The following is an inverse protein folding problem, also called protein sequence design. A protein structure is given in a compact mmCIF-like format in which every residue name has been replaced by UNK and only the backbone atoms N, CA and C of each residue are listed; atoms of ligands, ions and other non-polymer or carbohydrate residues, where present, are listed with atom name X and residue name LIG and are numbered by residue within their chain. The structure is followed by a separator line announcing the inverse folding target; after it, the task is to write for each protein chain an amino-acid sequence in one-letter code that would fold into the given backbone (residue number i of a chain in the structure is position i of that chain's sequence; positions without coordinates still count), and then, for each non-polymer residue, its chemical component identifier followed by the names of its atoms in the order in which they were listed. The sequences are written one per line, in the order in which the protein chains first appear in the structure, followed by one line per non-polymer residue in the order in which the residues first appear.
data_IF_622574278147
#
_entry.id   IF_622574278147
#
_cell.length_a   1.000
_cell.length_b   1.000
_cell.length_c   1.000
_cell.angle_alpha   90.00
_cell.angle_beta   90.00
_cell.angle_gamma   90.00
#
_symmetry.space_group_name_H-M   'P 1'
#
loop_
_entity.id
_entity.type
_entity.pdbx_description
1 polymer ?
#
# COMPACT_ATOMS: atom_id res chain seq x y z
N UNK A 1 -20.83 -11.57 -13.88
CA UNK A 1 -20.37 -10.15 -12.74
C UNK A 1 -19.07 -9.90 -13.20
N UNK A 2 -18.65 -8.50 -13.23
CA UNK A 2 -17.13 -8.30 -13.32
C UNK A 2 -16.14 -9.11 -12.02
N UNK A 3 -15.22 -9.83 -12.36
CA UNK A 3 -13.87 -10.38 -11.52
C UNK A 3 -13.84 -8.89 -10.37
N UNK A 4 -14.55 -9.70 -9.18
CA UNK A 4 -14.36 -9.33 -8.13
C UNK A 4 -13.32 -9.69 -6.72
N UNK A 5 -11.93 -8.91 -6.55
CA UNK A 5 -11.38 -9.14 -5.67
C UNK A 5 -11.44 -8.44 -3.98
N UNK A 6 -11.64 -9.45 -2.96
CA UNK A 6 -11.78 -8.91 -1.52
C UNK A 6 -10.08 -9.00 -0.83
N UNK A 7 -9.65 -7.97 -0.17
CA UNK A 7 -8.15 -8.27 0.32
C UNK A 7 -8.14 -7.96 1.91
N UNK A 8 -7.44 -8.92 2.64
CA UNK A 8 -7.73 -8.69 3.96
C UNK A 8 -6.64 -8.62 4.47
N UNK A 9 -5.97 -7.99 5.25
CA UNK A 9 -4.74 -8.21 6.27
C UNK A 9 -5.05 -9.42 7.02
N UNK A 10 -4.17 -10.36 7.17
CA UNK A 10 -4.12 -11.48 7.60
C UNK A 10 -3.30 -11.36 8.87
N UNK A 11 -2.30 -11.08 8.44
CA UNK A 11 -1.33 -10.85 9.16
C UNK A 11 0.13 -9.34 9.51
N UNK A 12 -0.35 -8.90 10.81
CA UNK A 12 0.60 -7.43 10.23
C UNK A 12 1.60 -7.51 12.01
N UNK A 13 2.84 -7.26 11.43
CA UNK A 13 3.71 -7.09 12.15
C UNK A 13 4.59 -6.00 11.70
N UNK A 14 6.00 -5.75 12.55
CA UNK A 14 6.95 -4.60 12.59
C UNK A 14 7.67 -4.94 10.89
N UNK A 15 7.62 -6.37 10.29
CA UNK A 15 8.47 -6.87 9.20
C UNK A 15 7.58 -7.23 8.27
N UNK A 16 6.51 -7.72 8.48
CA UNK A 16 5.73 -8.79 7.69
C UNK A 16 4.74 -8.20 7.74
N UNK A 17 3.44 -7.46 6.44
CA UNK A 17 2.17 -7.95 6.57
C UNK A 17 2.16 -8.86 5.38
N UNK A 18 0.66 -9.93 5.44
CA UNK A 18 0.16 -11.08 4.95
C UNK A 18 -0.67 -10.42 4.58
N UNK A 19 -1.53 -10.35 3.47
CA UNK A 19 -2.66 -10.11 2.73
C UNK A 19 -3.17 -11.14 2.16
N UNK A 20 -4.35 -11.75 2.44
CA UNK A 20 -5.53 -12.54 2.15
C UNK A 20 -6.04 -12.14 0.68
N UNK A 21 -5.92 -12.41 -0.22
CA UNK A 21 -6.83 -12.25 -1.89
C UNK A 21 -7.73 -13.44 -2.13
N UNK A 22 -9.03 -12.91 -1.99
CA UNK A 22 -9.90 -13.68 -2.31
C UNK A 22 -11.06 -13.25 -3.67
N UNK A 23 -10.82 -13.80 -4.42
CA UNK A 23 -11.23 -14.14 -5.83
C UNK A 23 -12.66 -14.80 -5.84
N UNK A 24 -13.86 -13.64 -6.82
CA UNK A 24 -15.06 -14.23 -7.19
C UNK A 24 -15.46 -15.01 -7.35
N UNK A 25 -14.33 -16.11 -8.17
CA UNK A 25 -14.08 -17.48 -8.30
C UNK A 25 -13.86 -18.44 -6.73
N UNK A 26 -14.14 -17.91 -5.72
CA UNK A 26 -13.53 -18.67 -4.95
C UNK A 26 -11.73 -19.29 -4.59
N UNK A 27 -11.10 -18.67 -5.62
CA UNK A 27 -9.63 -18.92 -5.42
C UNK A 27 -9.21 -18.18 -3.78
N UNK A 28 -8.18 -18.54 -3.58
CA UNK A 28 -7.73 -17.50 -2.17
C UNK A 28 -5.71 -17.47 -2.50
N UNK A 29 -5.51 -16.42 -2.35
CA UNK A 29 -4.15 -16.47 -2.41
C UNK A 29 -3.35 -15.61 -1.23
N UNK A 30 -2.20 -16.09 -0.41
CA UNK A 30 -1.92 -15.19 0.30
C UNK A 30 -0.12 -14.59 0.17
N UNK A 31 -0.30 -13.20 0.27
CA UNK A 31 0.82 -12.48 -0.78
C UNK A 31 1.70 -11.47 0.80
N UNK A 32 2.79 -12.26 0.87
CA UNK A 32 4.19 -11.46 1.84
C UNK A 32 4.26 -9.94 1.19
N UNK A 33 3.92 -8.86 1.98
CA UNK A 33 4.55 -7.63 1.85
C UNK A 33 5.22 -6.60 2.83
N UNK A 34 5.79 -6.05 2.59
CA UNK A 34 6.98 -5.36 3.40
C UNK A 34 6.11 -4.52 4.24
N UNK A 35 5.85 -4.15 5.63
CA UNK A 35 4.86 -2.75 5.70
C UNK A 35 5.34 -1.33 5.74
N UNK A 36 6.11 -0.97 4.70
CA UNK A 36 6.61 0.57 4.84
C UNK A 36 5.90 1.26 5.16
N UNK A 37 6.17 2.13 6.44
CA UNK A 37 5.20 3.06 6.94
C UNK A 37 5.90 4.50 6.02
N UNK A 38 4.89 5.41 5.51
CA UNK A 38 4.50 6.37 5.00
C UNK A 38 6.05 7.16 5.04
N UNK A 39 6.09 7.26 6.23
CA UNK A 39 7.63 8.63 6.41
C UNK A 39 9.08 7.95 6.64
N UNK A 40 9.06 6.88 6.60
CA UNK A 40 10.18 5.70 6.71
C UNK A 40 10.46 5.57 4.60
N UNK A 41 9.53 5.27 4.06
CA UNK A 41 9.67 5.83 2.43
C UNK A 41 10.13 7.05 2.13
N UNK A 42 9.69 8.18 2.64
CA UNK A 42 9.91 9.57 2.48
C UNK A 42 11.52 9.19 3.05
N UNK A 43 12.07 9.19 4.12
CA UNK A 43 13.42 9.41 4.43
C UNK A 43 14.26 8.27 3.77
N UNK A 44 14.03 6.89 3.20
CA UNK A 44 14.69 6.28 1.86
C UNK A 44 15.02 7.12 0.81
N UNK A 45 13.45 7.75 0.59
CA UNK A 45 14.00 8.53 -0.97
C UNK A 45 15.09 9.96 -1.05
N UNK A 46 15.02 10.14 0.56
CA UNK A 46 15.78 11.78 0.72
C UNK A 46 17.37 11.37 0.64
N UNK A 47 17.54 10.35 1.39
CA UNK A 47 18.80 9.87 2.19
C UNK A 47 19.53 9.11 0.31
N UNK A 48 18.60 8.61 -0.60
CA UNK A 48 19.26 8.14 -2.04
C UNK A 48 19.20 9.46 -3.19
N UNK A 49 19.15 10.88 -2.20
CA UNK A 49 19.42 12.32 -2.49
C UNK A 49 18.37 12.46 -3.59
N UNK A 50 16.97 12.60 -3.56
CA UNK A 50 15.59 13.32 -3.75
C UNK A 50 15.88 14.58 -2.99
N UNK A 51 15.22 15.69 -3.54
CA UNK A 51 15.19 17.15 -2.62
C UNK A 51 13.70 16.93 -2.16
N UNK A 52 12.95 16.92 -2.75
CA UNK A 52 11.47 17.49 -2.80
C UNK A 52 10.50 16.31 -2.68
N UNK A 53 9.42 15.60 -1.98
CA UNK A 53 8.72 14.71 -2.51
C UNK A 53 7.27 15.29 -1.49
N UNK A 54 6.62 15.36 -2.57
CA UNK A 54 4.81 15.60 -2.17
C UNK A 54 4.67 13.76 -2.19
N UNK A 55 3.76 14.07 -1.38
CA UNK A 55 2.80 12.52 -1.04
C UNK A 55 1.31 12.68 -1.53
N UNK A 56 0.60 11.90 -1.89
CA UNK A 56 -0.56 12.21 -2.15
C UNK A 56 -1.37 11.03 -1.78
N UNK A 57 -2.92 10.95 -1.04
CA UNK A 57 -3.50 9.69 -0.87
C UNK A 57 -3.97 9.34 -2.32
N UNK A 58 -4.37 7.85 -2.59
CA UNK A 58 -4.83 7.44 -3.67
C UNK A 58 -6.22 6.71 -3.00
N UNK A 59 -7.65 7.16 -2.98
CA UNK A 59 -8.64 6.98 -2.55
C UNK A 59 -9.19 5.76 -3.56
N UNK A 60 -9.08 4.35 -3.31
CA UNK A 60 -8.97 3.26 -4.54
C UNK A 60 -10.31 1.88 -3.93
N UNK A 61 -10.77 2.48 -3.00
CA UNK A 61 -11.68 1.16 -1.68
C UNK A 61 -12.91 1.90 -2.06
N UNK A 62 -13.79 0.93 -2.15
CA UNK A 62 -15.28 1.40 -2.55
C UNK A 62 -16.16 1.65 -0.88
N UNK A 63 -15.36 1.30 -0.03
CA UNK A 63 -15.61 1.49 1.14
C UNK A 63 -14.91 3.36 1.63
N UNK A 64 -15.10 4.09 2.08
CA UNK A 64 -14.64 5.67 2.41
C UNK A 64 -13.80 5.16 3.87
N UNK A 65 -13.12 5.01 4.15
CA UNK A 65 -12.48 4.87 5.48
C UNK A 65 -11.47 6.50 4.91
N UNK A 66 -11.56 7.18 6.34
CA UNK A 66 -10.39 8.80 6.58
C UNK A 66 -9.17 8.34 5.81
N UNK A 67 -8.99 7.10 6.35
CA UNK A 67 -7.47 6.75 5.59
C UNK A 67 -7.24 6.10 4.22
N UNK A 68 -6.52 6.79 3.24
CA UNK A 68 -5.90 6.09 2.15
C UNK A 68 -5.53 4.87 1.87
N UNK A 69 -5.70 4.10 1.30
CA UNK A 69 -5.15 2.64 1.10
C UNK A 69 -4.03 2.58 0.42
N UNK A 70 -3.75 4.04 -0.11
CA UNK A 70 -2.40 3.93 -0.87
C UNK A 70 -2.07 5.25 -0.96
N UNK A 71 -0.40 5.43 -0.61
CA UNK A 71 0.35 6.46 -0.89
C UNK A 71 1.49 6.61 -2.02
N UNK A 72 1.12 7.70 -2.61
CA UNK A 72 1.83 8.12 -4.04
C UNK A 72 2.77 8.91 -3.99
N UNK A 73 4.11 8.37 -3.86
CA UNK A 73 5.28 9.81 -3.27
C UNK A 73 5.76 10.49 -4.89
N UNK A 74 5.53 11.44 -5.27
CA UNK A 74 5.63 12.00 -6.41
C UNK A 74 7.16 13.16 -5.77
N UNK A 75 8.80 12.27 -6.04
CA UNK A 75 9.75 12.68 -5.59
C UNK A 75 10.72 13.52 -6.84
N UNK A 76 10.83 14.32 -6.66
CA UNK A 76 11.77 15.51 -7.61
C UNK A 76 13.48 15.43 -7.60
N UNK A 77 13.93 15.01 -8.44
CA UNK A 77 15.46 15.27 -8.46
C UNK A 77 16.11 16.45 -9.64
N UNK A 78 17.21 17.06 -8.69
CA UNK A 78 17.19 18.94 -8.65
C UNK A 78 19.43 18.23 -8.32
#
# INVERSE_FOLDING_TARGET
MPDTVSVYPEHVDEGLARFKYEFSDGSVYNLNMFPLRKDYTRQLLHEVGFQEITTLGDFKETYKEDEPDFFLHVAEKN
#
